data_IF_389187889248
#
_entry.id   IF_389187889248
#
_cell.length_a   1.000
_cell.length_b   1.000
_cell.length_c   1.000
_cell.angle_alpha   90.00
_cell.angle_beta   90.00
_cell.angle_gamma   90.00
#
_symmetry.space_group_name_H-M   'P 1'
#
loop_
_entity.id
_entity.type
_entity.pdbx_description
1 polymer ?
#
# COMPACT_ATOMS: atom_id res chain seq x y z
N UNK A 1 33.00 -21.50 -27.97
CA UNK A 1 34.29 -20.02 -27.94
C UNK A 1 34.03 -19.54 -29.36
N UNK A 2 33.15 -19.90 -30.49
CA UNK A 2 33.50 -19.23 -31.38
C UNK A 2 32.19 -17.70 -31.47
N UNK A 3 31.44 -18.08 -30.41
CA UNK A 3 30.37 -16.96 -30.48
C UNK A 3 31.04 -15.61 -30.02
N UNK A 4 31.86 -15.71 -29.12
CA UNK A 4 32.80 -14.49 -28.24
C UNK A 4 33.10 -13.89 -29.25
N UNK A 5 34.45 -14.66 -29.76
CA UNK A 5 35.46 -14.15 -30.70
C UNK A 5 34.63 -13.01 -32.29
N UNK A 6 33.45 -13.85 -32.67
CA UNK A 6 32.52 -13.49 -33.92
C UNK A 6 31.94 -12.35 -33.41
N UNK A 7 31.21 -11.80 -32.19
CA UNK A 7 30.67 -10.46 -31.58
C UNK A 7 31.84 -9.83 -31.51
N UNK A 8 32.92 -10.06 -30.89
CA UNK A 8 34.35 -9.05 -30.45
C UNK A 8 34.65 -8.31 -32.10
N UNK A 9 34.66 -9.47 -33.24
CA UNK A 9 35.02 -8.88 -34.70
C UNK A 9 33.68 -7.80 -34.92
N UNK A 10 32.45 -8.29 -34.41
CA UNK A 10 31.37 -7.24 -35.19
C UNK A 10 31.20 -6.31 -34.14
N UNK A 11 31.98 -5.90 -33.04
CA UNK A 11 31.71 -5.11 -32.02
C UNK A 11 33.06 -3.79 -32.38
N UNK A 12 34.08 -4.46 -33.02
CA UNK A 12 35.44 -4.04 -33.32
C UNK A 12 36.54 -3.96 -31.79
N UNK A 13 35.97 -4.75 -30.98
CA UNK A 13 36.62 -4.98 -29.67
C UNK A 13 38.27 -5.41 -30.18
N UNK A 14 38.86 -4.25 -30.04
CA UNK A 14 40.86 -5.05 -30.57
C UNK A 14 40.77 -5.10 -29.23
N UNK A 15 41.04 -5.19 -28.03
CA UNK A 15 41.37 -5.56 -26.46
C UNK A 15 40.78 -5.73 -25.84
N UNK A 16 40.39 -6.94 -25.40
CA UNK A 16 39.51 -8.06 -24.27
C UNK A 16 40.57 -6.98 -22.88
N UNK A 17 39.42 -7.03 -22.08
CA UNK A 17 39.89 -6.12 -20.68
C UNK A 17 40.45 -7.47 -20.02
N UNK A 18 41.50 -7.61 -19.04
CA UNK A 18 42.25 -8.24 -18.35
C UNK A 18 42.47 -7.66 -16.85
N UNK A 19 42.03 -8.83 -16.27
CA UNK A 19 42.07 -8.62 -14.72
C UNK A 19 43.36 -7.56 -14.63
N UNK A 20 43.13 -6.80 -13.60
CA UNK A 20 44.03 -5.17 -13.56
C UNK A 20 44.07 -4.23 -14.37
N UNK A 21 43.32 -4.14 -15.47
CA UNK A 21 43.42 -2.92 -16.41
C UNK A 21 41.69 -2.43 -15.93
N UNK A 22 41.79 -0.85 -15.91
CA UNK A 22 41.04 -0.14 -15.19
C UNK A 22 39.45 -0.02 -15.84
N UNK A 23 39.51 -0.93 -17.12
CA UNK A 23 38.32 -1.02 -17.47
C UNK A 23 37.22 -2.29 -16.40
N UNK A 24 38.59 -3.42 -16.70
CA UNK A 24 38.12 -4.15 -15.95
C UNK A 24 37.78 -3.84 -14.57
N UNK A 25 38.75 -3.02 -13.59
CA UNK A 25 37.98 -2.75 -12.13
C UNK A 25 36.52 -1.68 -11.92
N UNK A 26 36.45 -0.92 -13.07
CA UNK A 26 35.02 -0.46 -13.30
C UNK A 26 34.25 -1.11 -13.23
N UNK A 27 34.20 -2.16 -14.26
CA UNK A 27 32.97 -2.94 -14.74
C UNK A 27 32.61 -3.95 -13.04
N UNK A 28 33.70 -4.60 -12.55
CA UNK A 28 34.17 -5.01 -11.32
C UNK A 28 33.11 -4.51 -9.98
N UNK A 29 33.38 -3.04 -10.07
CA UNK A 29 32.29 -1.90 -9.58
C UNK A 29 31.27 -1.83 -9.95
N UNK A 30 30.40 -1.69 -10.80
CA UNK A 30 29.60 -1.82 -11.42
C UNK A 30 28.74 -3.44 -11.09
N UNK A 31 29.28 -4.57 -11.18
CA UNK A 31 28.72 -5.54 -11.23
C UNK A 31 28.33 -5.81 -9.39
N UNK A 32 29.20 -4.85 -8.86
CA UNK A 32 28.73 -5.15 -7.09
C UNK A 32 28.12 -3.97 -6.95
N UNK A 33 27.64 -2.91 -7.55
CA UNK A 33 26.59 -2.00 -7.21
C UNK A 33 25.15 -2.39 -7.77
N UNK A 34 24.94 -3.28 -9.19
CA UNK A 34 24.09 -3.58 -9.83
C UNK A 34 23.62 -5.05 -8.81
N UNK A 35 24.34 -6.01 -8.04
CA UNK A 35 24.23 -6.86 -7.29
C UNK A 35 23.31 -6.47 -6.28
N UNK A 36 23.78 -5.19 -5.69
CA UNK A 36 23.27 -4.62 -4.70
C UNK A 36 22.28 -4.45 -4.75
N UNK A 37 21.76 -3.72 -6.03
CA UNK A 37 20.75 -3.20 -6.60
C UNK A 37 19.30 -3.93 -6.75
N UNK A 38 20.02 -5.13 -7.39
CA UNK A 38 18.99 -6.07 -7.16
C UNK A 38 18.38 -7.21 -5.90
N UNK A 39 19.39 -6.71 -5.05
CA UNK A 39 19.56 -7.65 -3.41
C UNK A 39 18.31 -6.60 -2.87
N UNK A 40 18.40 -5.28 -2.94
CA UNK A 40 17.56 -4.38 -2.55
C UNK A 40 16.45 -3.86 -3.30
N UNK A 41 16.01 -4.01 -4.16
CA UNK A 41 14.77 -4.54 -5.20
C UNK A 41 13.94 -5.63 -4.67
N UNK A 42 15.04 -6.70 -4.62
CA UNK A 42 13.94 -7.53 -3.52
C UNK A 42 13.70 -7.64 -2.75
N UNK A 43 14.04 -7.02 -1.80
CA UNK A 43 13.97 -7.08 -0.44
C UNK A 43 12.71 -5.85 -0.29
N UNK A 44 12.51 -4.98 -0.91
CA UNK A 44 11.56 -4.15 -1.10
C UNK A 44 10.28 -4.36 -1.34
N UNK A 45 10.38 -5.70 -2.75
CA UNK A 45 9.18 -5.71 -3.07
C UNK A 45 8.58 -6.91 -2.01
N UNK A 46 9.56 -7.71 -1.52
CA UNK A 46 8.83 -8.70 -0.37
C UNK A 46 8.02 -7.48 0.50
N UNK A 47 8.70 -6.98 1.26
CA UNK A 47 8.32 -6.02 2.36
C UNK A 47 6.54 -5.24 1.76
N UNK A 48 7.17 -4.55 0.86
CA UNK A 48 5.82 -3.92 0.03
C UNK A 48 4.42 -4.75 0.05
N UNK A 49 5.02 -6.28 -0.25
CA UNK A 49 3.86 -7.43 -0.02
C UNK A 49 3.33 -7.57 0.61
N UNK A 50 4.44 -7.86 2.10
CA UNK A 50 3.64 -7.82 3.31
C UNK A 50 3.10 -7.09 3.50
N UNK A 51 3.21 -6.17 3.67
CA UNK A 51 2.21 -5.03 4.12
C UNK A 51 1.05 -4.47 3.54
N UNK A 52 0.83 -5.12 2.40
CA UNK A 52 -0.48 -4.81 1.89
C UNK A 52 -1.49 -6.34 2.30
N UNK A 53 -0.19 -7.79 2.47
CA UNK A 53 -1.12 -9.00 2.89
C UNK A 53 -1.89 -8.66 4.66
N UNK A 54 -0.70 -7.99 5.12
CA UNK A 54 -1.27 -7.10 6.80
C UNK A 54 -2.48 -6.48 6.60
N UNK A 55 -2.68 -5.18 5.73
CA UNK A 55 -3.35 -4.60 5.41
C UNK A 55 -5.06 -5.54 4.99
N UNK A 56 -4.22 -6.31 4.66
CA UNK A 56 -5.87 -7.17 4.00
C UNK A 56 -6.18 -8.23 5.01
N UNK A 57 -5.47 -8.49 5.81
CA UNK A 57 -5.59 -9.57 6.95
C UNK A 57 -7.03 -8.94 7.80
N UNK A 58 -6.90 -7.63 8.20
CA UNK A 58 -7.40 -7.00 9.10
C UNK A 58 -9.16 -6.34 7.85
N UNK A 59 -8.80 -6.50 7.15
CA UNK A 59 -10.48 -6.13 5.96
C UNK A 59 -11.35 -6.94 6.65
N UNK A 60 -12.74 -5.76 7.29
CA UNK A 60 -14.07 -6.88 7.19
C UNK A 60 -14.85 -7.74 6.21
N UNK A 61 -15.41 -8.41 6.41
CA UNK A 61 -15.58 -9.63 5.02
C UNK A 61 -14.54 -10.65 4.45
N UNK A 62 -13.71 -10.92 5.05
CA UNK A 62 -12.84 -11.29 4.65
C UNK A 62 -12.65 -13.23 5.13
N UNK A 63 -13.63 -14.04 4.75
CA UNK A 63 -13.98 -15.68 5.09
C UNK A 63 -12.80 -16.22 5.83
N UNK A 64 -13.16 -17.48 6.56
CA UNK A 64 -12.00 -17.95 7.62
C UNK A 64 -10.99 -18.58 6.45
N UNK A 65 -11.28 -19.15 5.45
CA UNK A 65 -10.72 -19.56 4.70
C UNK A 65 -9.62 -19.06 3.59
N UNK A 66 -10.05 -17.36 3.50
CA UNK A 66 -9.06 -16.31 2.82
C UNK A 66 -7.82 -15.80 4.06
N UNK A 67 -8.73 -15.65 5.51
CA UNK A 67 -7.56 -15.33 6.80
C UNK A 67 -6.47 -16.52 6.50
N UNK A 68 -7.02 -17.84 6.87
CA UNK A 68 -6.08 -18.55 7.12
C UNK A 68 -4.40 -18.86 5.59
N UNK A 69 -5.16 -18.76 4.53
CA UNK A 69 -4.37 -18.64 3.24
C UNK A 69 -3.41 -17.37 3.83
N UNK A 70 -3.82 -15.80 3.27
CA UNK A 70 -3.48 -14.94 4.13
C UNK A 70 -2.34 -15.11 5.00
N UNK A 71 -2.57 -15.97 6.57
CA UNK A 71 -1.60 -15.85 7.89
C UNK A 71 -0.56 -17.05 7.23
N UNK A 72 -0.89 -18.05 6.41
CA UNK A 72 0.09 -18.83 5.78
C UNK A 72 1.34 -18.30 4.82
N UNK A 73 0.86 -17.08 3.55
CA UNK A 73 1.14 -16.57 2.75
C UNK A 73 2.36 -15.12 3.72
N UNK A 74 1.99 -15.14 4.70
CA UNK A 74 3.00 -14.18 5.87
C UNK A 74 3.70 -14.95 6.31
N UNK A 75 3.44 -16.13 6.93
CA UNK A 75 4.95 -16.74 7.24
C UNK A 75 5.57 -17.21 6.36
N UNK A 76 5.12 -17.99 5.53
CA UNK A 76 6.05 -17.64 3.89
C UNK A 76 6.63 -16.83 3.44
N UNK A 77 6.43 -15.61 3.76
CA UNK A 77 7.20 -13.94 3.31
C UNK A 77 8.00 -13.96 4.86
N UNK A 78 7.49 -13.88 5.46
CA UNK A 78 8.35 -13.81 6.65
C UNK A 78 9.79 -14.57 6.82
N UNK A 79 10.02 -15.72 6.26
CA UNK A 79 11.18 -16.26 5.84
C UNK A 79 11.80 -15.80 4.59
N UNK A 80 10.78 -15.62 3.77
CA UNK A 80 11.22 -15.34 2.36
C UNK A 80 12.32 -13.79 2.58
N UNK A 81 11.75 -12.60 3.26
CA UNK A 81 11.87 -11.96 4.20
C UNK A 81 13.46 -11.89 4.61
N UNK A 82 13.48 -12.92 5.73
CA UNK A 82 14.88 -12.93 6.44
C UNK A 82 15.95 -13.41 5.23
N UNK A 83 15.76 -14.39 4.30
CA UNK A 83 16.85 -14.51 3.43
C UNK A 83 16.91 -13.40 2.63
N UNK A 84 16.48 -12.46 1.93
CA UNK A 84 16.52 -11.69 1.20
C UNK A 84 17.50 -10.03 2.35
N UNK A 85 16.95 -10.32 3.64
CA UNK A 85 18.22 -9.52 4.31
C UNK A 85 19.67 -9.77 4.56
N UNK A 86 19.37 -11.35 4.43
CA UNK A 86 21.03 -11.71 4.42
C UNK A 86 21.97 -11.84 2.81
N UNK A 87 20.93 -11.52 1.94
CA UNK A 87 21.45 -11.08 0.53
C UNK A 87 21.72 -9.60 0.50
N UNK A 88 21.16 -9.00 0.73
CA UNK A 88 21.08 -7.04 1.24
C UNK A 88 22.36 -7.10 1.50
N UNK A 89 22.27 -7.74 2.85
CA UNK A 89 23.78 -7.59 3.85
C UNK A 89 25.06 -7.85 3.43
N UNK A 90 25.12 -9.26 2.91
CA UNK A 90 26.17 -9.39 2.07
C UNK A 90 26.71 -8.78 0.76
N UNK A 91 25.29 -8.26 -0.21
CA UNK A 91 25.98 -7.85 -1.36
C UNK A 91 26.39 -5.69 -0.71
N UNK A 92 25.74 -5.36 0.56
CA UNK A 92 25.84 -3.83 0.94
C UNK A 92 27.60 -4.11 1.62
N UNK A 93 28.03 -5.30 2.16
CA UNK A 93 29.00 -5.28 2.26
C UNK A 93 30.29 -5.11 1.72
N UNK A 94 29.71 -5.67 0.20
CA UNK A 94 31.11 -6.00 -0.70
C UNK A 94 31.05 -4.32 -1.33
N UNK A 95 30.30 -3.13 -1.44
CA UNK A 95 30.72 -2.38 -1.99
C UNK A 95 31.68 -1.25 -1.16
N UNK A 96 32.28 -0.32 -1.92
CA UNK A 96 32.96 0.33 -1.27
C UNK A 96 32.91 1.70 -1.79
N UNK A 97 32.11 2.58 -0.34
CA UNK A 97 32.21 2.51 0.79
C UNK A 97 31.02 0.85 1.17
N UNK A 98 31.25 0.31 2.13
CA UNK A 98 30.01 -0.08 2.59
C UNK A 98 28.90 0.04 2.98
N UNK A 99 27.72 -0.37 3.13
CA UNK A 99 26.35 -0.03 3.18
C UNK A 99 26.33 -0.27 4.33
N UNK A 100 24.87 0.45 5.27
CA UNK A 100 24.41 -0.29 6.50
C UNK A 100 23.83 -1.81 6.19
N UNK A 101 23.88 -2.23 7.31
CA UNK A 101 22.98 -3.66 7.52
C UNK A 101 22.05 -3.65 8.13
N UNK A 102 20.79 -4.00 7.49
CA UNK A 102 19.84 -4.25 8.35
C UNK A 102 19.22 -5.24 8.79
N UNK A 103 18.27 -5.44 10.34
CA UNK A 103 18.39 -6.87 11.07
C UNK A 103 17.09 -6.49 10.93
N UNK A 104 16.35 -7.89 11.51
CA UNK A 104 14.87 -8.37 11.33
C UNK A 104 13.95 -7.44 12.38
N UNK A 105 14.76 -7.07 13.32
CA UNK A 105 13.98 -6.04 14.29
C UNK A 105 13.79 -5.22 13.91
N UNK A 106 14.40 -4.27 13.47
CA UNK A 106 14.42 -3.28 12.11
C UNK A 106 13.22 -3.06 10.88
N UNK A 107 13.11 -4.08 10.55
CA UNK A 107 11.93 -4.89 9.24
C UNK A 107 10.98 -5.27 10.06
N UNK A 108 10.11 -5.46 11.25
CA UNK A 108 9.06 -5.90 11.55
C UNK A 108 8.69 -4.57 12.51
N UNK A 109 9.60 -3.87 13.47
CA UNK A 109 8.49 -2.38 13.40
C UNK A 109 8.51 -1.70 12.08
N UNK A 110 8.65 -1.42 10.85
CA UNK A 110 7.96 -1.23 9.59
C UNK A 110 6.64 -1.60 9.41
N UNK A 111 5.85 -0.27 10.04
CA UNK A 111 4.49 -0.10 9.30
C UNK A 111 3.94 0.50 8.09
N UNK A 112 4.81 1.10 7.83
CA UNK A 112 4.32 1.96 6.25
C UNK A 112 5.34 1.40 5.43
N UNK A 113 5.16 1.63 4.09
CA UNK A 113 6.16 1.52 2.92
C UNK A 113 7.35 2.87 3.21
N UNK A 114 6.56 4.08 4.11
CA UNK A 114 7.76 5.36 3.97
C UNK A 114 8.64 5.15 4.92
N UNK A 115 8.72 4.32 5.81
CA UNK A 115 9.86 3.97 6.74
C UNK A 115 10.89 2.85 6.32
N UNK A 116 10.27 2.78 5.10
CA UNK A 116 11.84 1.49 4.28
C UNK A 116 13.06 2.94 3.32
N UNK A 117 13.81 3.48 4.55
CA UNK A 117 14.31 3.98 3.82
C UNK A 117 15.51 3.99 3.12
N UNK A 118 16.00 2.50 3.03
CA UNK A 118 16.93 1.85 2.54
C UNK A 118 16.55 2.26 1.19
N UNK A 119 15.62 2.64 0.22
CA UNK A 119 14.69 2.56 -1.03
C UNK A 119 16.00 4.23 -1.82
N UNK A 120 16.30 4.96 -1.14
CA UNK A 120 16.43 6.16 -0.95
C UNK A 120 17.82 6.68 -1.21
N UNK A 121 18.85 5.26 -1.28
CA UNK A 121 20.13 5.44 -2.26
C UNK A 121 20.52 5.81 -3.82
N UNK A 122 19.31 6.53 -3.96
CA UNK A 122 19.28 7.05 -5.29
C UNK A 122 19.85 8.53 -5.05
N UNK A 123 21.22 9.00 -5.31
CA UNK A 123 21.65 10.39 -5.88
C UNK A 123 21.78 11.41 -4.65
N UNK A 124 20.49 11.44 -3.71
CA UNK A 124 20.64 12.40 -2.86
C UNK A 124 20.35 11.58 -1.42
N UNK A 125 20.92 11.69 -0.20
CA UNK A 125 21.05 10.56 0.70
C UNK A 125 19.46 11.42 1.55
N UNK A 126 18.96 11.30 1.59
CA UNK A 126 17.40 12.31 2.08
C UNK A 126 17.30 11.88 3.57
N UNK A 127 17.83 10.56 3.95
CA UNK A 127 17.59 9.87 5.62
C UNK A 127 18.26 11.28 6.24
N UNK A 128 19.14 11.72 6.12
CA UNK A 128 19.24 13.26 7.00
C UNK A 128 18.47 14.64 7.00
N UNK A 129 17.54 13.97 5.88
CA UNK A 129 16.49 15.47 6.32
C UNK A 129 15.51 15.80 7.19
N UNK A 130 14.84 16.51 7.77
CA UNK A 130 13.82 16.81 9.16
C UNK A 130 12.91 16.20 8.45
N UNK A 131 12.58 16.06 7.37
CA UNK A 131 11.05 15.80 6.92
C UNK A 131 11.23 13.93 7.08
N UNK A 132 11.84 13.33 6.74
CA UNK A 132 12.72 12.14 6.18
C UNK A 132 12.40 11.16 7.78
N UNK A 133 12.62 11.67 8.55
CA UNK A 133 13.13 10.87 10.04
C UNK A 133 11.00 10.64 10.36
N UNK A 134 11.37 8.93 10.77
CA UNK A 134 10.33 8.62 11.43
C UNK A 134 8.89 9.64 12.14
N UNK A 135 9.91 9.84 13.64
CA UNK A 135 8.96 10.91 14.00
C UNK A 135 8.50 12.20 13.88
N UNK A 136 9.41 12.73 13.01
CA UNK A 136 8.66 14.20 12.07
C UNK A 136 7.66 14.13 10.99
N UNK A 137 7.63 12.51 10.31
CA UNK A 137 6.24 12.37 9.38
C UNK A 137 5.44 11.92 10.78
N UNK A 138 5.53 11.12 11.41
CA UNK A 138 4.74 11.24 12.73
C UNK A 138 3.48 12.69 13.00
N UNK A 139 4.33 13.54 13.36
CA UNK A 139 4.21 14.71 13.82
C UNK A 139 3.56 15.46 12.32
N UNK A 140 4.24 15.44 11.61
CA UNK A 140 3.57 16.50 9.72
C UNK A 140 2.07 15.42 9.65
N UNK A 141 2.67 14.48 10.15
CA UNK A 141 0.53 13.55 9.64
C UNK A 141 -0.27 13.83 10.45
N UNK A 142 -0.31 14.35 11.97
CA UNK A 142 -0.94 15.07 12.93
C UNK A 142 -1.66 15.80 12.53
N UNK A 143 -0.44 17.00 12.38
CA UNK A 143 -0.40 18.15 11.86
C UNK A 143 -1.53 18.55 10.62
N UNK A 144 -1.14 17.92 9.72
CA UNK A 144 -1.73 18.13 8.39
C UNK A 144 -3.21 17.49 8.29
N UNK A 145 -3.89 16.38 9.13
CA UNK A 145 -4.71 16.05 9.83
C UNK A 145 -5.68 16.96 10.54
N UNK A 146 -4.71 17.87 11.58
CA UNK A 146 -4.73 18.61 12.39
C UNK A 146 -5.85 19.97 11.44
N UNK A 147 -4.94 20.51 11.01
CA UNK A 147 -5.36 21.64 9.71
C UNK A 147 -6.33 21.32 8.73
N UNK A 148 -6.36 20.03 7.89
CA UNK A 148 -7.51 19.36 7.44
C UNK A 148 -8.67 19.29 8.19
N UNK A 149 -9.19 18.88 9.21
CA UNK A 149 -10.08 18.59 10.60
C UNK A 149 -11.38 19.71 9.98
N UNK A 150 -10.71 20.98 9.99
CA UNK A 150 -11.82 22.81 9.57
C UNK A 150 -12.58 22.02 8.61
N UNK A 151 -11.69 21.63 7.21
CA UNK A 151 -11.68 20.98 5.67
C UNK A 151 -13.23 20.11 6.10
N UNK A 152 -12.42 18.92 6.68
CA UNK A 152 -13.10 17.71 6.59
C UNK A 152 -14.83 17.71 7.57
N UNK A 153 -14.56 18.84 8.13
CA UNK A 153 -15.74 19.43 9.20
C UNK A 153 -16.80 19.76 8.18
N UNK A 154 -16.73 20.55 7.31
CA UNK A 154 -17.09 21.63 6.29
C UNK A 154 -18.00 20.66 5.33
N UNK A 155 -16.87 19.34 5.05
CA UNK A 155 -17.26 18.44 3.99
C UNK A 155 -17.98 17.71 4.35
N UNK A 156 -18.27 16.81 5.77
CA UNK A 156 -19.19 15.94 6.33
C UNK A 156 -20.27 16.29 6.47
N UNK A 157 -20.60 18.04 7.19
CA UNK A 157 -21.93 18.82 7.68
C UNK A 157 -22.45 18.58 5.96
N UNK A 158 -22.06 18.91 4.67
CA UNK A 158 -22.80 18.82 3.45
C UNK A 158 -23.12 17.38 3.01
N UNK A 159 -22.03 16.11 4.01
CA UNK A 159 -22.70 14.58 3.02
C UNK A 159 -23.50 14.66 4.08
N UNK A 160 -23.74 14.93 5.17
CA UNK A 160 -25.17 14.40 6.46
C UNK A 160 -26.41 14.99 5.59
N UNK A 161 -26.22 16.69 4.68
CA UNK A 161 -27.19 16.76 4.22
C UNK A 161 -27.54 16.41 2.95
N UNK A 162 -26.70 15.60 2.29
CA UNK A 162 -27.04 14.87 1.15
C UNK A 162 -27.44 13.38 1.55
N UNK A 163 -27.41 12.92 2.77
CA UNK A 163 -27.68 11.74 3.22
C UNK A 163 -29.55 12.04 3.80
N UNK A 164 -29.39 12.79 4.65
CA UNK A 164 -31.04 13.08 4.89
C UNK A 164 -31.96 13.49 3.55
N UNK A 165 -31.10 14.21 2.41
CA UNK A 165 -32.34 14.46 1.95
C UNK A 165 -32.34 13.22 0.81
N UNK A 166 -31.19 12.34 0.44
CA UNK A 166 -31.66 10.83 -0.47
C UNK A 166 -32.70 9.97 0.92
N UNK A 167 -32.52 9.90 2.01
CA UNK A 167 -33.09 9.36 3.15
C UNK A 167 -34.71 9.39 2.82
N UNK A 168 -35.44 11.18 2.43
CA UNK A 168 -36.47 11.09 2.23
C UNK A 168 -36.86 11.26 0.56
N UNK A 169 -35.61 11.50 -0.12
CA UNK A 169 -36.53 10.93 -1.59
C UNK A 169 -36.60 9.39 -1.72
N UNK A 170 -35.81 8.30 -0.91
CA UNK A 170 -36.15 7.09 -1.52
C UNK A 170 -37.31 6.99 -0.32
N UNK A 171 -37.30 7.09 0.66
CA UNK A 171 -38.90 7.35 1.41
C UNK A 171 -39.87 7.36 0.14
N UNK A 172 -40.10 8.33 -0.08
CA UNK A 172 -41.10 8.98 -0.80
C UNK A 172 -41.50 8.29 -2.14
N UNK A 173 -40.15 8.13 -3.10
CA UNK A 173 -40.10 7.35 -4.09
C UNK A 173 -40.71 6.53 -4.18
N UNK A 174 -40.61 5.28 -3.02
CA UNK A 174 -40.79 3.72 -2.69
C UNK A 174 -42.36 3.84 -2.79
N UNK A 175 -42.63 4.59 -1.77
CA UNK A 175 -44.45 4.59 -1.41
C UNK A 175 -44.79 5.22 -2.85
N UNK A 176 -44.25 5.84 -3.71
CA UNK A 176 -45.15 6.19 -4.58
C UNK A 176 -45.01 5.49 -6.08
N UNK A 177 -43.83 4.41 -5.92
CA UNK A 177 -43.83 3.42 -6.72
C UNK A 177 -44.55 2.13 -6.21
N UNK A 178 -44.99 1.82 -4.89
CA UNK A 178 -45.54 1.09 -4.79
C UNK A 178 -47.61 1.50 -4.57
N UNK A 179 -47.83 2.45 -4.80
CA UNK A 179 -49.06 3.23 -5.50
C UNK A 179 -49.44 2.73 -6.85
N UNK A 180 -48.69 2.98 -7.51
CA UNK A 180 -48.41 3.11 -9.11
C UNK A 180 -48.56 1.64 -9.49
N UNK A 181 -47.57 0.85 -9.09
CA UNK A 181 -47.61 -0.37 -9.15
C UNK A 181 -49.01 -1.24 -8.99
N UNK A 182 -49.35 -0.83 -7.26
CA UNK A 182 -50.78 -1.36 -7.02
C UNK A 182 -51.85 -1.86 -7.81
N UNK A 183 -52.50 -1.56 -8.97
CA UNK A 183 -53.62 -1.61 -9.71
C UNK A 183 -53.25 -2.55 -10.91
N UNK A 184 -51.61 -2.90 -11.11
CA UNK A 184 -51.31 -3.50 -11.90
C UNK A 184 -50.90 -5.00 -11.63
N UNK A 185 -50.01 -4.93 -10.56
CA UNK A 185 -49.50 -5.83 -9.11
C UNK A 185 -49.40 -5.68 -8.12
N UNK A 186 -50.54 -6.38 -7.33
CA UNK A 186 -50.70 -6.28 -6.24
C UNK A 186 -49.83 -7.07 -5.47
N UNK A 187 -48.78 -7.76 -5.72
CA UNK A 187 -47.95 -8.70 -4.50
C UNK A 187 -46.54 -7.99 -5.14
N UNK A 188 -46.38 -7.08 -6.18
CA UNK A 188 -45.47 -5.91 -6.22
C UNK A 188 -45.15 -5.28 -5.68
N UNK A 189 -46.47 -4.48 -5.57
CA UNK A 189 -46.41 -3.55 -4.66
C UNK A 189 -46.40 -3.56 -3.28
N UNK A 190 -47.08 -4.92 -2.25
CA UNK A 190 -46.94 -5.22 -1.06
C UNK A 190 -45.40 -5.80 -0.88
N UNK A 191 -44.48 -6.34 -2.24
CA UNK A 191 -43.23 -6.32 -1.81
C UNK A 191 -42.21 -5.26 -1.65
N UNK A 192 -42.52 -4.35 -2.35
CA UNK A 192 -42.06 -2.61 -2.45
C UNK A 192 -42.36 -2.11 -0.91
N UNK A 193 -43.80 -1.85 -0.43
CA UNK A 193 -44.43 -1.10 0.88
C UNK A 193 -43.22 -2.32 1.93
N UNK A 194 -42.76 -3.69 1.89
CA UNK A 194 -42.27 -4.22 2.66
C UNK A 194 -40.93 -3.45 2.94
N UNK A 195 -40.27 -3.29 1.67
CA UNK A 195 -38.95 -3.39 1.48
C UNK A 195 -39.26 -1.50 2.13
N UNK A 196 -39.76 -0.65 1.58
CA UNK A 196 -39.87 0.74 2.66
C UNK A 196 -39.57 0.41 3.99
N UNK A 197 -40.86 -0.12 4.44
CA UNK A 197 -40.93 -0.38 6.23
C UNK A 197 -39.31 -0.60 6.75
N UNK A 198 -38.61 -1.68 6.09
CA UNK A 198 -37.21 -1.90 6.41
C UNK A 198 -36.27 -0.85 5.69
N UNK A 199 -36.18 -0.36 5.03
CA UNK A 199 -35.45 0.82 4.72
C UNK A 199 -36.04 2.46 5.56
N UNK A 200 -36.78 2.51 5.86
CA UNK A 200 -37.66 3.62 6.83
C UNK A 200 -36.91 3.09 7.99
N UNK A 201 -36.98 1.97 8.97
CA UNK A 201 -36.52 1.75 10.04
C UNK A 201 -34.99 1.94 9.98
N UNK A 202 -34.44 1.55 9.26
CA UNK A 202 -32.53 2.13 9.37
C UNK A 202 -32.74 3.78 9.06
N UNK A 203 -33.27 4.47 8.32
CA UNK A 203 -33.29 5.66 8.10
C UNK A 203 -33.59 6.41 9.38
N UNK A 204 -34.56 6.15 9.80
CA UNK A 204 -34.81 6.91 11.47
C UNK A 204 -33.50 6.64 12.47
N UNK A 205 -32.93 5.11 12.44
CA UNK A 205 -31.78 4.80 13.08
C UNK A 205 -30.86 5.72 12.92
N UNK A 206 -30.22 6.04 11.45
CA UNK A 206 -29.58 6.97 11.02
C UNK A 206 -29.92 8.35 11.29
N UNK A 207 -31.10 8.76 10.57
CA UNK A 207 -31.56 10.13 11.53
C UNK A 207 -31.45 10.05 12.87
N UNK A 208 -31.75 9.48 13.54
CA UNK A 208 -31.52 9.64 15.25
C UNK A 208 -29.77 9.72 15.60
N UNK A 209 -29.61 9.28 15.05
CA UNK A 209 -27.41 9.03 15.05
C UNK A 209 -27.20 10.27 14.85
N UNK A 210 -27.56 10.71 13.63
CA UNK A 210 -26.95 12.32 12.72
C UNK A 210 -27.68 13.17 13.50
N UNK A 211 -28.78 13.22 14.39
CA UNK A 211 -29.10 13.94 15.31
C UNK A 211 -28.43 14.38 16.69
N UNK A 212 -27.92 13.12 16.81
CA UNK A 212 -27.67 13.30 18.06
C UNK A 212 -25.82 13.77 18.74
N UNK A 213 -25.52 13.85 17.38
CA UNK A 213 -24.18 14.09 16.77
C UNK A 213 -23.98 16.17 17.66
N UNK A 214 -23.90 16.31 19.03
CA UNK A 214 -23.74 17.11 19.56
C UNK A 214 -22.24 18.03 19.17
N UNK A 215 -22.21 19.53 18.90
CA UNK A 215 -21.37 20.21 18.59
C UNK A 215 -20.51 20.22 19.75
#
# INVERSE_FOLDING_TARGET
ICDVQALEACLSIEVRWVEGCKEWDEAKKLVKEAAYQKALDKLECLLVARIFEMARLNVSGTGYKMRKHIGQSLKNRSKSIQAAIVSYNEAAAKLSPPRRKITWDEIVDFSYLSEFDILRDTREDVRERKWATPQNRLLMTQFFKYIRAEEELSRVHVEVRRLLTYMVDEERELCRKADEVEPRDPALALQLRLYWKERSRYNALHRSRLFAITK
#
